data_IF_190038993389
#
_entry.id   IF_190038993389
#
_cell.length_a   1.000
_cell.length_b   1.000
_cell.length_c   1.000
_cell.angle_alpha   90.00
_cell.angle_beta   90.00
_cell.angle_gamma   90.00
#
_symmetry.space_group_name_H-M   'P 1'
#
loop_
_entity.id
_entity.type
_entity.pdbx_description
1 polymer ?
#
# COMPACT_ATOMS: atom_id res chain seq x y z
N UNK A 1 -43.09 23.28 -67.01
CA UNK A 1 -42.42 23.77 -65.37
C UNK A 1 -42.15 25.10 -65.74
N UNK A 2 -43.35 26.05 -65.11
CA UNK A 2 -42.84 27.09 -64.74
C UNK A 2 -42.22 27.59 -64.37
N UNK A 3 -41.58 29.29 -64.54
CA UNK A 3 -40.89 29.50 -63.44
C UNK A 3 -40.82 30.08 -62.08
N UNK A 4 -42.20 29.98 -61.64
CA UNK A 4 -43.43 30.34 -60.42
C UNK A 4 -43.03 29.13 -59.67
N UNK A 5 -43.11 27.95 -60.19
CA UNK A 5 -43.10 26.69 -59.63
C UNK A 5 -41.39 25.98 -58.69
N UNK A 6 -40.77 26.75 -59.54
CA UNK A 6 -38.94 26.78 -58.97
C UNK A 6 -39.31 27.50 -57.94
N UNK A 7 -39.77 28.46 -57.91
CA UNK A 7 -39.56 29.85 -56.39
C UNK A 7 -40.03 29.16 -55.70
N UNK A 8 -41.37 28.52 -55.71
CA UNK A 8 -42.01 27.76 -55.02
C UNK A 8 -41.21 26.76 -53.52
N UNK A 9 -40.46 25.95 -54.71
CA UNK A 9 -39.66 25.23 -54.10
C UNK A 9 -39.07 25.21 -53.10
N UNK A 10 -37.92 26.41 -54.12
CA UNK A 10 -36.36 26.92 -53.20
C UNK A 10 -37.08 27.84 -52.16
N UNK A 11 -38.41 28.47 -51.96
CA UNK A 11 -39.19 29.15 -50.81
C UNK A 11 -39.11 27.97 -49.76
N UNK A 12 -40.09 26.63 -50.42
CA UNK A 12 -39.99 25.13 -49.39
C UNK A 12 -38.94 24.59 -49.05
N UNK A 13 -37.81 24.50 -49.32
CA UNK A 13 -36.82 24.19 -49.42
C UNK A 13 -36.28 25.15 -48.20
N UNK A 14 -35.64 26.23 -48.38
CA UNK A 14 -35.41 27.09 -47.12
C UNK A 14 -36.07 27.09 -45.57
N UNK A 15 -37.41 27.03 -45.81
CA UNK A 15 -38.40 27.03 -44.71
C UNK A 15 -37.63 26.15 -43.90
N UNK A 16 -37.66 24.51 -44.27
CA UNK A 16 -37.81 23.24 -44.29
C UNK A 16 -36.02 23.38 -43.34
N UNK A 17 -35.00 24.08 -44.16
CA UNK A 17 -33.97 23.76 -43.59
C UNK A 17 -33.73 24.67 -43.16
N UNK A 18 -34.40 26.38 -41.74
CA UNK A 18 -34.47 27.15 -41.05
C UNK A 18 -34.91 26.56 -40.28
N UNK A 19 -36.10 25.46 -40.29
CA UNK A 19 -36.49 24.66 -39.20
C UNK A 19 -35.99 23.61 -38.42
N UNK A 20 -35.09 22.78 -39.71
CA UNK A 20 -33.97 22.46 -39.26
C UNK A 20 -32.99 22.51 -38.49
N UNK A 21 -32.38 23.71 -38.76
CA UNK A 21 -31.65 24.65 -37.92
C UNK A 21 -31.92 25.05 -36.45
N UNK A 22 -33.61 25.34 -36.63
CA UNK A 22 -33.72 25.94 -35.06
C UNK A 22 -34.04 24.62 -34.21
N UNK A 23 -34.28 23.37 -34.66
CA UNK A 23 -34.35 22.44 -33.82
C UNK A 23 -33.33 21.88 -33.17
N UNK A 24 -32.17 21.91 -34.02
CA UNK A 24 -30.54 21.51 -34.18
C UNK A 24 -29.88 21.97 -33.05
N UNK A 25 -30.36 23.80 -32.81
CA UNK A 25 -29.96 24.31 -31.81
C UNK A 25 -30.96 24.49 -30.68
N UNK A 26 -31.96 23.76 -30.59
CA UNK A 26 -32.80 23.42 -29.34
C UNK A 26 -32.57 22.50 -28.96
N UNK A 27 -31.74 21.43 -28.99
CA UNK A 27 -31.16 19.97 -28.63
C UNK A 27 -30.03 20.18 -27.85
N UNK A 28 -29.26 21.33 -27.39
CA UNK A 28 -28.45 21.31 -26.21
C UNK A 28 -28.94 21.18 -25.15
N UNK A 29 -29.45 20.11 -24.47
CA UNK A 29 -29.81 19.92 -23.51
C UNK A 29 -28.76 20.25 -22.32
N UNK A 30 -28.65 21.29 -21.50
CA UNK A 30 -27.67 21.64 -20.02
C UNK A 30 -27.26 19.93 -19.37
N UNK A 31 -26.43 19.36 -19.58
CA UNK A 31 -25.96 18.49 -18.49
C UNK A 31 -26.46 19.14 -17.02
N UNK A 32 -27.06 18.15 -16.59
CA UNK A 32 -28.15 18.24 -15.06
C UNK A 32 -26.94 18.51 -14.31
N UNK A 33 -26.17 19.75 -13.97
CA UNK A 33 -25.32 19.83 -12.92
C UNK A 33 -25.29 19.11 -11.69
N UNK A 34 -25.22 18.26 -10.75
CA UNK A 34 -25.85 17.99 -9.26
C UNK A 34 -24.98 19.00 -8.39
N UNK A 35 -25.65 19.99 -7.57
CA UNK A 35 -25.31 20.70 -6.92
C UNK A 35 -25.58 20.33 -5.34
N UNK A 36 -24.55 20.04 -4.93
CA UNK A 36 -24.51 19.61 -3.12
C UNK A 36 -23.99 20.61 -2.37
N UNK A 37 -24.89 20.61 -1.38
CA UNK A 37 -24.38 21.97 -0.14
C UNK A 37 -23.73 21.03 1.03
N UNK A 38 -23.14 22.11 1.05
CA UNK A 38 -21.70 21.09 2.17
C UNK A 38 -21.45 22.35 3.24
N UNK A 39 -21.65 21.68 4.44
CA UNK A 39 -20.94 23.07 5.76
C UNK A 39 -19.70 22.62 6.22
N UNK A 40 -18.48 23.66 6.03
CA UNK A 40 -17.33 23.82 6.50
C UNK A 40 -17.19 22.56 7.78
N UNK A 41 -16.46 21.72 8.62
CA UNK A 41 -16.28 21.11 9.63
C UNK A 41 -14.86 21.47 10.10
N UNK A 42 -14.96 21.49 11.61
CA UNK A 42 -13.97 22.08 12.53
C UNK A 42 -13.42 20.59 12.85
N UNK A 43 -12.00 20.26 12.44
CA UNK A 43 -11.42 18.72 12.69
C UNK A 43 -10.38 18.49 12.41
N UNK A 44 -9.70 17.67 12.82
CA UNK A 44 -7.74 17.49 12.27
C UNK A 44 -7.71 17.17 10.95
N UNK A 45 -7.25 17.43 10.69
CA UNK A 45 -6.23 17.31 8.66
C UNK A 45 -4.60 16.61 9.31
N UNK A 46 -4.23 15.55 8.28
CA UNK A 46 -2.94 15.41 8.12
C UNK A 46 -2.69 14.79 7.19
N UNK A 47 -1.43 15.47 6.43
CA UNK A 47 -0.39 14.96 5.50
C UNK A 47 0.04 13.89 6.04
N UNK A 48 0.28 12.74 5.03
CA UNK A 48 0.49 11.44 5.05
C UNK A 48 1.60 11.38 3.84
N UNK A 49 2.48 10.60 4.14
CA UNK A 49 3.80 9.68 3.02
C UNK A 49 3.07 8.56 2.87
N UNK A 50 2.78 8.08 1.76
CA UNK A 50 2.44 6.28 1.83
C UNK A 50 3.56 5.48 1.20
N UNK A 51 4.21 4.66 1.23
CA UNK A 51 5.19 4.27 1.11
C UNK A 51 5.27 2.95 1.08
N UNK A 52 5.69 1.68 0.05
CA UNK A 52 5.48 0.54 0.36
C UNK A 52 6.66 -0.05 0.85
N UNK A 53 6.10 -1.29 1.88
CA UNK A 53 7.28 -1.77 2.97
C UNK A 53 7.72 -3.50 2.73
N UNK A 54 8.66 -3.89 3.58
CA UNK A 54 8.50 -5.56 3.84
C UNK A 54 8.28 -5.42 4.97
N UNK A 55 7.65 -6.34 5.85
CA UNK A 55 7.92 -7.17 7.33
C UNK A 55 9.38 -7.91 7.58
N UNK A 56 9.98 -7.53 7.96
CA UNK A 56 11.21 -8.60 7.83
C UNK A 56 11.78 -8.26 9.99
N UNK A 57 12.30 -9.13 9.92
CA UNK A 57 13.29 -9.34 11.53
C UNK A 57 14.16 -7.94 11.34
N UNK A 58 14.01 -7.49 13.17
CA UNK A 58 15.02 -5.91 13.18
C UNK A 58 16.38 -6.71 13.35
N UNK A 59 16.27 -7.87 14.28
CA UNK A 59 17.75 -8.63 14.43
C UNK A 59 17.82 -10.10 13.58
N UNK A 60 18.26 -10.37 12.91
CA UNK A 60 18.37 -11.72 12.01
C UNK A 60 19.53 -12.30 12.66
N UNK A 61 19.51 -13.39 13.77
CA UNK A 61 20.59 -14.09 14.35
C UNK A 61 20.55 -15.53 13.61
N UNK A 62 21.50 -15.83 12.70
CA UNK A 62 21.87 -17.59 12.46
C UNK A 62 22.45 -18.30 13.29
N UNK A 63 22.11 -19.17 13.83
CA UNK A 63 22.91 -19.75 14.86
C UNK A 63 23.32 -20.58 14.04
N UNK A 64 24.89 -20.93 14.29
CA UNK A 64 25.66 -21.74 13.26
C UNK A 64 26.29 -23.05 14.35
N UNK A 65 26.08 -24.23 13.72
CA UNK A 65 26.47 -25.67 14.72
C UNK A 65 27.95 -24.84 15.38
N UNK A 66 28.79 -24.96 16.38
CA UNK A 66 30.32 -24.59 16.65
C UNK A 66 31.63 -25.81 16.13
N UNK A 67 30.54 -27.23 15.67
CA UNK A 67 31.67 -28.12 15.12
C UNK A 67 30.77 -28.53 13.71
N UNK A 68 31.32 -29.06 13.14
CA UNK A 68 30.88 -30.39 12.10
C UNK A 68 30.14 -31.45 12.46
N UNK A 69 29.06 -31.99 12.47
CA UNK A 69 28.55 -33.18 12.77
C UNK A 69 27.33 -33.41 12.07
N UNK A 70 26.52 -34.40 12.52
CA UNK A 70 24.80 -34.51 11.94
C UNK A 70 23.64 -34.13 13.44
N UNK A 71 23.14 -33.56 12.57
CA UNK A 71 21.42 -33.63 13.58
C UNK A 71 20.74 -34.96 14.36
N UNK A 72 21.15 -34.40 15.45
CA UNK A 72 20.08 -35.94 16.09
C UNK A 72 19.23 -35.40 16.48
N UNK A 73 18.26 -34.60 16.91
CA UNK A 73 17.02 -34.00 17.14
C UNK A 73 16.97 -32.75 16.98
N UNK A 74 15.72 -31.97 16.51
CA UNK A 74 15.73 -31.11 16.19
C UNK A 74 14.42 -30.17 17.08
N UNK A 75 14.23 -29.36 18.48
CA UNK A 75 13.51 -29.68 19.82
C UNK A 75 12.63 -28.32 19.36
N UNK A 76 12.36 -27.60 18.19
CA UNK A 76 11.87 -26.00 17.84
C UNK A 76 11.10 -26.15 16.45
N UNK A 77 10.34 -25.52 16.35
CA UNK A 77 9.55 -25.44 14.86
C UNK A 77 9.50 -24.19 14.20
N UNK A 78 9.23 -23.47 13.09
CA UNK A 78 9.08 -22.33 12.71
C UNK A 78 7.61 -21.67 13.60
N UNK A 79 7.98 -20.48 13.74
CA UNK A 79 7.27 -19.62 14.53
C UNK A 79 6.83 -19.85 15.86
N UNK A 80 7.89 -20.48 16.25
CA UNK A 80 7.92 -21.08 17.93
C UNK A 80 8.82 -20.18 18.60
N UNK A 81 8.31 -19.60 19.64
CA UNK A 81 9.20 -18.29 20.66
C UNK A 81 10.22 -19.30 21.85
N UNK A 82 11.40 -19.04 21.75
CA UNK A 82 12.54 -19.54 22.25
C UNK A 82 13.06 -18.47 23.15
N UNK A 83 13.41 -19.12 24.37
CA UNK A 83 14.22 -18.13 25.21
C UNK A 83 15.89 -17.94 25.43
N UNK A 84 16.82 -16.95 25.71
CA UNK A 84 18.09 -17.06 26.19
C UNK A 84 18.27 -18.43 26.76
N UNK A 85 19.35 -19.48 26.01
CA UNK A 85 19.65 -20.79 26.86
C UNK A 85 19.05 -21.51 26.99
N UNK A 86 17.78 -21.51 25.63
CA UNK A 86 17.01 -22.81 25.71
C UNK A 86 17.72 -23.74 24.42
N UNK A 87 17.40 -24.83 24.60
CA UNK A 87 18.43 -25.55 23.78
C UNK A 87 17.38 -25.95 22.02
N UNK A 88 17.89 -25.75 21.16
CA UNK A 88 16.92 -25.46 20.00
C UNK A 88 17.52 -27.06 19.53
N UNK A 89 18.72 -27.53 19.37
CA UNK A 89 19.36 -28.51 18.18
C UNK A 89 20.38 -29.63 19.39
N UNK A 90 20.03 -30.86 19.52
CA UNK A 90 21.05 -31.73 19.52
C UNK A 90 21.53 -31.84 18.48
N UNK A 91 23.30 -32.09 18.52
CA UNK A 91 24.02 -32.82 17.50
C UNK A 91 24.97 -33.44 18.17
N UNK A 92 25.63 -34.12 16.77
CA UNK A 92 26.71 -35.16 17.15
C UNK A 92 27.70 -34.89 16.35
N UNK A 93 29.20 -34.41 16.87
CA UNK A 93 30.60 -34.14 16.36
C UNK A 93 30.42 -35.48 15.07
N UNK A 94 31.41 -35.63 14.01
CA UNK A 94 30.97 -36.47 13.02
C UNK A 94 31.87 -38.29 13.74
N UNK A 95 32.43 -37.22 14.76
CA UNK A 95 33.10 -38.80 15.55
C UNK A 95 32.51 -40.02 16.01
N UNK A 96 31.69 -38.94 17.40
CA UNK A 96 30.62 -39.58 17.47
C UNK A 96 29.14 -39.70 16.89
N UNK A 97 28.77 -39.39 15.91
CA UNK A 97 27.84 -40.13 14.70
C UNK A 97 28.52 -41.26 14.43
N UNK A 98 29.98 -41.38 13.45
CA UNK A 98 30.25 -43.05 13.32
C UNK A 98 30.43 -43.67 14.65
N UNK A 99 30.79 -43.58 15.84
CA UNK A 99 30.97 -44.23 16.56
C UNK A 99 29.74 -45.06 17.36
N UNK A 100 28.64 -43.66 17.58
CA UNK A 100 27.05 -44.51 17.71
C UNK A 100 26.49 -45.54 16.80
N UNK A 101 27.03 -45.29 15.32
CA UNK A 101 26.54 -46.04 14.06
C UNK A 101 27.42 -47.44 14.20
N UNK A 102 28.30 -47.30 14.35
CA UNK A 102 29.53 -48.71 14.90
C UNK A 102 28.29 -49.47 15.94
N UNK A 103 28.50 -48.98 17.11
CA UNK A 103 27.71 -49.15 18.47
C UNK A 103 26.03 -49.76 17.88
N UNK A 104 25.49 -49.32 16.93
CA UNK A 104 24.34 -50.11 16.49
C UNK A 104 24.24 -51.02 15.98
N UNK A 105 25.24 -51.45 14.83
CA UNK A 105 25.53 -53.07 15.16
C UNK A 105 25.72 -53.46 15.72
N UNK A 106 25.88 -53.59 16.72
CA UNK A 106 26.43 -54.02 17.75
C UNK A 106 25.48 -54.53 19.20
N UNK A 107 24.84 -53.71 18.97
CA UNK A 107 23.61 -54.01 19.67
C UNK A 107 23.17 -52.79 21.00
N UNK A 108 21.88 -52.91 21.65
CA UNK A 108 21.49 -51.70 22.33
C UNK A 108 22.46 -51.63 23.61
N UNK A 109 22.71 -52.43 24.40
CA UNK A 109 24.15 -51.78 25.07
C UNK A 109 25.38 -51.32 24.67
N UNK A 110 26.10 -51.79 23.93
CA UNK A 110 27.03 -50.70 23.02
C UNK A 110 26.68 -49.31 22.71
N UNK A 111 25.63 -49.61 22.40
CA UNK A 111 25.12 -48.04 21.89
C UNK A 111 24.71 -47.12 23.06
N UNK A 112 23.96 -47.82 24.36
CA UNK A 112 23.69 -47.12 25.76
C UNK A 112 25.44 -46.40 26.16
N UNK A 113 26.18 -47.29 25.92
CA UNK A 113 27.82 -46.94 26.62
C UNK A 113 28.28 -45.78 25.85
N UNK A 114 28.34 -45.92 24.50
CA UNK A 114 28.49 -44.65 23.63
C UNK A 114 28.08 -43.42 23.78
N UNK A 115 26.19 -43.27 24.47
CA UNK A 115 25.94 -42.41 24.06
C UNK A 115 25.84 -41.79 25.86
N UNK A 116 26.69 -42.76 26.38
CA UNK A 116 26.66 -42.46 28.02
C UNK A 116 28.34 -41.39 27.81
N UNK A 117 28.94 -42.21 27.43
CA UNK A 117 30.37 -41.46 27.15
C UNK A 117 30.97 -40.39 26.62
N UNK A 118 30.30 -40.47 25.27
CA UNK A 118 30.09 -39.03 24.37
C UNK A 118 28.98 -38.51 24.00
N UNK A 119 28.48 -37.30 25.22
CA UNK A 119 27.63 -36.61 25.35
C UNK A 119 27.16 -35.46 23.90
N UNK A 120 25.71 -35.47 23.56
CA UNK A 120 25.15 -35.16 22.74
C UNK A 120 25.48 -33.57 22.73
N UNK A 121 26.10 -32.49 21.65
CA UNK A 121 26.62 -30.94 21.84
C UNK A 121 25.09 -30.20 21.38
N UNK A 122 24.43 -29.57 22.69
CA UNK A 122 23.35 -28.93 22.07
C UNK A 122 23.81 -27.70 21.50
N UNK A 123 22.94 -27.24 20.57
CA UNK A 123 23.25 -25.49 20.45
C UNK A 123 22.23 -25.30 20.67
N UNK A 124 21.75 -23.92 21.22
CA UNK A 124 21.47 -22.73 22.30
C UNK A 124 21.25 -21.74 21.63
N UNK A 125 20.36 -21.07 21.99
CA UNK A 125 19.59 -19.83 21.56
C UNK A 125 19.97 -19.19 22.56
N UNK A 126 21.26 -18.21 22.23
CA UNK A 126 21.75 -16.93 22.72
C UNK A 126 21.18 -15.25 23.29
N UNK A 127 19.44 -15.34 22.16
CA UNK A 127 18.69 -14.44 22.43
C UNK A 127 17.22 -15.24 22.91
N UNK A 128 16.80 -14.46 23.29
CA UNK A 128 15.45 -14.45 23.62
C UNK A 128 14.34 -13.92 21.81
N UNK A 129 13.61 -14.98 21.40
CA UNK A 129 12.91 -14.26 20.04
C UNK A 129 12.51 -15.60 19.20
N UNK A 130 11.96 -15.05 18.51
CA UNK A 130 10.69 -16.16 17.24
C UNK A 130 12.30 -16.94 16.31
N UNK A 131 11.76 -18.22 16.06
CA UNK A 131 12.51 -19.20 15.16
C UNK A 131 11.85 -18.82 13.64
N UNK A 132 12.77 -18.17 12.98
CA UNK A 132 11.98 -17.66 11.36
C UNK A 132 12.53 -18.64 10.63
N UNK A 133 13.36 -19.67 10.53
CA UNK A 133 14.12 -20.64 9.78
C UNK A 133 14.07 -21.96 10.69
N UNK A 134 13.78 -23.24 10.66
CA UNK A 134 14.17 -23.99 10.58
C UNK A 134 14.09 -25.17 9.65
N UNK A 135 15.09 -25.65 8.92
CA UNK A 135 14.44 -26.51 7.44
C UNK A 135 15.17 -27.64 7.70
N UNK A 136 16.83 -27.94 8.58
CA UNK A 136 17.17 -28.96 8.48
C UNK A 136 16.44 -30.02 9.12
N UNK A 137 16.76 -31.30 8.96
CA UNK A 137 16.07 -32.70 9.55
C UNK A 137 16.45 -33.72 10.49
N UNK A 138 16.24 -34.62 10.93
CA UNK A 138 17.27 -35.29 12.11
C UNK A 138 17.89 -36.23 11.34
N UNK A 139 19.33 -36.13 11.44
CA UNK A 139 20.28 -37.18 10.34
C UNK A 139 20.46 -36.66 9.85
N UNK A 140 20.47 -35.50 9.31
CA UNK A 140 20.97 -34.48 8.34
C UNK A 140 22.81 -34.39 8.47
N UNK A 141 23.49 -34.07 7.85
CA UNK A 141 25.10 -33.46 8.18
C UNK A 141 24.61 -32.12 7.88
N UNK A 142 25.40 -31.41 9.32
CA UNK A 142 25.58 -29.74 8.99
C UNK A 142 26.85 -29.40 8.95
N UNK A 143 27.64 -28.33 8.58
CA UNK A 143 28.52 -27.76 8.32
C UNK A 143 28.97 -26.36 9.45
N UNK A 144 29.70 -26.27 10.23
CA UNK A 144 30.12 -24.97 11.05
C UNK A 144 29.65 -23.91 10.37
N UNK A 145 29.71 -23.68 9.07
CA UNK A 145 29.75 -22.55 8.10
C UNK A 145 28.07 -21.77 7.93
N UNK A 146 27.01 -23.29 7.97
CA UNK A 146 25.72 -23.08 7.81
C UNK A 146 24.73 -22.72 9.14
N UNK A 147 23.86 -22.23 8.52
CA UNK A 147 22.53 -21.94 10.01
C UNK A 147 21.90 -22.72 10.13
N UNK A 148 21.90 -23.92 11.01
CA UNK A 148 20.57 -24.65 11.35
C UNK A 148 19.57 -24.22 11.73
N UNK A 149 19.30 -22.99 12.56
CA UNK A 149 18.52 -22.33 12.89
C UNK A 149 18.52 -20.36 12.55
N UNK A 150 17.63 -20.47 12.53
CA UNK A 150 16.92 -18.25 12.04
C UNK A 150 16.36 -17.94 13.56
N UNK A 151 16.81 -16.89 14.05
CA UNK A 151 16.17 -16.71 14.87
C UNK A 151 15.53 -15.30 14.90
N UNK A 152 14.71 -14.52 15.12
CA UNK A 152 14.24 -12.90 15.20
C UNK A 152 14.25 -12.94 16.52
N UNK A 153 14.42 -11.24 17.10
CA UNK A 153 14.12 -10.90 18.23
C UNK A 153 12.64 -10.79 18.18
N UNK A 154 12.68 -9.59 17.04
CA UNK A 154 11.28 -8.71 16.87
C UNK A 154 11.09 -8.71 15.17
N UNK A 155 9.79 -8.73 14.67
CA UNK A 155 9.67 -7.96 13.61
C UNK A 155 9.29 -7.03 13.54
N UNK A 156 9.44 -6.34 12.49
CA UNK A 156 9.54 -4.92 11.85
C UNK A 156 8.90 -4.52 10.62
N UNK A 157 8.94 -3.45 10.26
CA UNK A 157 8.03 -3.14 9.10
C UNK A 157 9.28 -1.74 8.03
N UNK A 158 9.98 -2.20 7.49
CA UNK A 158 10.90 -1.67 6.40
C UNK A 158 10.34 -1.08 5.30
N UNK A 159 10.22 0.50 5.15
CA UNK A 159 9.49 0.71 4.39
C UNK A 159 10.37 1.89 3.43
N UNK A 160 9.98 1.83 1.91
CA UNK A 160 11.48 2.57 0.71
C UNK A 160 10.86 3.52 0.50
N UNK A 161 11.22 4.34 0.91
CA UNK A 161 10.50 5.95 0.77
C UNK A 161 11.78 6.47 -0.02
N UNK A 162 10.69 7.46 -0.85
CA UNK A 162 12.00 8.23 -1.89
C UNK A 162 12.42 9.01 -1.29
N UNK A 163 13.18 9.42 -2.37
CA UNK A 163 14.27 11.36 -2.08
C UNK A 163 13.60 12.29 -1.79
N UNK A 164 12.28 12.05 -2.54
CA UNK A 164 11.46 13.56 -2.57
C UNK A 164 10.45 13.66 -0.98
N UNK A 165 10.38 12.72 -0.48
CA UNK A 165 9.80 12.63 0.73
C UNK A 165 9.99 12.32 1.44
N UNK A 166 11.61 11.61 1.76
CA UNK A 166 12.51 11.52 3.52
C UNK A 166 12.75 12.61 4.22
N UNK A 167 12.95 13.82 3.45
CA UNK A 167 12.64 15.60 3.98
C UNK A 167 11.96 15.52 4.95
N UNK A 168 10.66 15.22 4.73
CA UNK A 168 9.32 15.09 5.60
C UNK A 168 9.54 13.82 6.75
N UNK A 169 9.76 12.83 6.78
CA UNK A 169 10.16 11.76 8.03
C UNK A 169 10.81 12.26 9.10
N UNK A 170 10.22 11.98 10.13
CA UNK A 170 11.61 11.99 11.35
C UNK A 170 10.97 10.36 12.40
N UNK A 171 12.11 10.62 13.13
CA UNK A 171 11.82 9.67 14.00
C UNK A 171 11.08 9.74 15.35
N UNK A 172 10.08 9.30 15.80
CA UNK A 172 9.06 8.61 16.26
C UNK A 172 7.91 9.25 16.05
N UNK A 173 7.72 9.57 14.34
CA UNK A 173 6.19 9.82 13.98
C UNK A 173 5.29 8.34 13.95
N UNK A 174 4.27 8.36 14.28
CA UNK A 174 3.31 8.02 14.12
C UNK A 174 2.83 7.10 12.71
N UNK A 175 2.53 5.94 12.42
CA UNK A 175 2.82 4.82 11.08
C UNK A 175 1.46 4.57 11.25
N UNK A 176 0.71 4.04 10.53
CA UNK A 176 -0.28 3.37 9.56
C UNK A 176 0.06 1.76 8.63
N UNK A 177 -0.01 1.09 9.41
CA UNK A 177 0.62 -0.39 8.89
C UNK A 177 -0.19 -1.03 8.01
N UNK A 178 -0.66 -1.16 7.01
CA UNK A 178 -1.09 -2.27 6.57
C UNK A 178 -0.98 -3.16 5.47
N UNK A 179 -0.88 -4.57 5.86
CA UNK A 179 -0.58 -5.69 5.26
C UNK A 179 -1.28 -5.78 3.71
N UNK A 180 -0.65 -6.44 2.59
CA UNK A 180 -1.11 -6.08 1.25
C UNK A 180 -1.86 -8.07 1.41
N UNK A 181 -1.55 -8.66 1.77
CA UNK A 181 -2.14 -9.55 2.25
C UNK A 181 -3.35 -9.95 3.16
N UNK A 182 -3.58 -8.84 4.44
CA UNK A 182 -4.87 -8.76 4.89
C UNK A 182 -5.13 -7.24 4.98
N UNK A 183 -5.66 -6.33 3.84
CA UNK A 183 -6.01 -5.03 3.91
C UNK A 183 -7.02 -4.46 5.36
N UNK A 184 -7.70 -5.52 5.88
CA UNK A 184 -8.75 -4.96 7.18
C UNK A 184 -7.73 -4.86 8.25
N UNK A 185 -6.68 -5.72 8.28
CA UNK A 185 -5.74 -5.62 9.45
C UNK A 185 -4.97 -4.17 9.25
N UNK A 186 -5.05 -3.24 10.20
CA UNK A 186 -4.25 -1.95 10.65
C UNK A 186 -3.48 -2.46 11.81
N UNK A 187 -2.60 -1.70 11.90
CA UNK A 187 -1.30 -1.65 12.77
C UNK A 187 -0.66 -0.38 12.97
N UNK A 188 -1.09 0.08 13.99
CA UNK A 188 -0.29 1.40 14.55
C UNK A 188 1.16 0.98 14.74
N UNK A 189 2.03 1.89 14.47
CA UNK A 189 3.46 1.77 14.91
C UNK A 189 4.18 3.21 14.85
N UNK A 190 5.71 3.28 14.62
CA UNK A 190 6.07 4.21 15.17
C UNK A 190 7.63 4.11 14.37
N UNK A 191 8.22 5.53 13.68
CA UNK A 191 9.25 5.67 12.65
C UNK A 191 10.40 5.14 13.88
N UNK A 192 11.38 4.17 14.14
CA UNK A 192 12.15 4.15 14.91
C UNK A 192 13.78 4.22 14.77
N UNK A 193 14.20 4.35 12.78
CA UNK A 193 15.19 4.60 12.40
C UNK A 193 15.03 4.90 10.87
N UNK A 194 16.17 5.83 10.62
CA UNK A 194 16.06 6.20 9.28
C UNK A 194 17.61 6.07 9.12
N UNK A 195 17.57 5.21 7.73
CA UNK A 195 18.76 4.91 7.28
C UNK A 195 19.49 6.02 6.61
N UNK A 196 20.90 6.46 6.94
CA UNK A 196 21.59 7.80 5.99
C UNK A 196 22.16 7.29 4.63
N UNK A 197 22.32 5.66 4.27
CA UNK A 197 22.74 5.29 2.76
C UNK A 197 21.30 5.25 2.16
N UNK A 198 21.29 5.88 0.97
CA UNK A 198 20.14 5.39 -0.25
C UNK A 198 20.15 4.42 -0.19
N UNK A 199 19.40 3.50 -1.26
CA UNK A 199 19.82 2.36 -2.07
C UNK A 199 18.79 2.69 -3.48
N UNK A 200 19.50 2.15 -4.88
CA UNK A 200 18.85 2.11 -6.09
C UNK A 200 18.40 1.20 -6.37
N UNK A 201 16.87 1.06 -6.46
CA UNK A 201 15.77 0.31 -6.74
C UNK A 201 15.26 0.48 -7.92
N UNK A 202 15.57 -0.27 -9.22
CA UNK A 202 14.26 -0.03 -10.27
C UNK A 202 14.53 1.56 -10.76
N UNK A 203 15.82 1.86 -10.83
CA UNK A 203 16.07 3.56 -10.92
C UNK A 203 16.04 4.45 -10.36
N UNK A 204 15.31 3.65 -9.21
CA UNK A 204 14.80 5.48 -8.61
C UNK A 204 15.72 4.97 -7.00
N UNK A 205 16.44 6.44 -6.62
CA UNK A 205 16.86 6.73 -4.76
C UNK A 205 15.91 6.36 -4.08
N UNK A 206 15.85 5.44 -3.26
CA UNK A 206 15.75 5.19 -1.76
C UNK A 206 15.79 5.19 -0.85
N UNK A 207 15.34 5.48 0.31
CA UNK A 207 15.76 5.27 2.08
C UNK A 207 15.09 4.48 2.56
N UNK A 208 15.67 3.81 3.34
CA UNK A 208 15.20 2.56 3.96
C UNK A 208 14.54 3.39 5.37
N UNK A 209 13.42 2.84 5.73
CA UNK A 209 12.86 3.74 6.95
C UNK A 209 12.42 2.20 8.13
N UNK A 210 13.07 2.04 9.49
CA UNK A 210 12.28 0.84 9.83
C UNK A 210 11.22 2.04 11.16
N UNK A 211 10.63 0.81 10.84
CA UNK A 211 8.98 0.88 11.78
C UNK A 211 8.65 -0.05 12.59
N UNK A 212 8.50 0.28 13.85
CA UNK A 212 8.32 -0.57 14.79
C UNK A 212 7.03 -0.69 15.15
N UNK A 213 5.92 -1.90 15.09
CA UNK A 213 4.83 -2.04 15.28
C UNK A 213 4.47 -1.79 17.12
N UNK A 214 3.23 -1.15 17.25
CA UNK A 214 3.04 -1.77 18.38
C UNK A 214 2.50 -2.99 18.98
N UNK A 215 2.03 -3.66 18.19
CA UNK A 215 1.62 -4.69 18.18
C UNK A 215 2.05 -5.49 17.04
N UNK A 216 2.37 -6.99 17.31
CA UNK A 216 2.87 -7.68 16.29
C UNK A 216 1.31 -8.70 15.76
N UNK A 217 0.78 -8.65 15.53
CA UNK A 217 -0.59 -10.01 14.65
C UNK A 217 0.37 -11.23 14.49
N UNK A 218 -0.16 -12.30 14.28
CA UNK A 218 0.01 -13.81 14.14
C UNK A 218 0.02 -13.26 12.52
N UNK A 219 -0.81 -12.67 11.86
CA UNK A 219 -0.89 -12.58 10.45
C UNK A 219 0.68 -12.30 9.75
N UNK A 220 1.28 -11.42 10.88
CA UNK A 220 2.94 -10.83 10.01
C UNK A 220 3.56 -12.38 9.72
N UNK A 221 4.66 -11.85 8.85
CA UNK A 221 5.17 -13.59 8.53
C UNK A 221 6.26 -12.26 7.49
N UNK A 222 7.62 -12.51 8.13
CA UNK A 222 8.92 -11.86 7.50
C UNK A 222 8.79 -12.04 6.25
N UNK A 223 9.18 -11.73 4.87
CA UNK A 223 9.23 -11.31 3.65
C UNK A 223 7.68 -10.30 3.21
N UNK A 224 6.84 -10.25 3.58
CA UNK A 224 5.41 -10.16 3.52
C UNK A 224 5.64 -8.31 3.24
N UNK A 225 4.92 -7.83 2.36
CA UNK A 225 4.19 -7.08 1.88
C UNK A 225 3.73 -5.81 2.57
N UNK A 226 3.44 -4.90 2.75
CA UNK A 226 3.01 -3.44 3.77
C UNK A 226 3.21 -2.75 3.13
N UNK A 227 1.56 -1.81 3.10
CA UNK A 227 1.92 -0.24 2.77
C UNK A 227 1.77 0.78 4.08
N UNK A 228 2.35 1.65 4.37
CA UNK A 228 2.71 2.40 5.33
C UNK A 228 2.40 3.50 5.06
N UNK A 229 1.81 4.34 5.80
CA UNK A 229 1.17 5.52 5.40
C UNK A 229 1.92 6.44 6.77
N UNK A 230 2.80 7.13 6.74
CA UNK A 230 3.70 7.81 7.75
C UNK A 230 2.86 9.25 7.86
N UNK A 231 2.42 9.28 9.18
CA UNK A 231 2.02 11.06 9.14
C UNK A 231 3.30 11.96 9.53
N UNK A 232 2.90 12.90 8.61
CA UNK A 232 4.18 14.03 8.44
C UNK A 232 3.78 15.42 9.34
N UNK A 233 2.84 15.85 9.06
CA UNK A 233 2.02 16.84 9.37
C UNK A 233 0.36 16.42 10.28
N UNK A 234 0.48 16.68 11.24
CA UNK A 234 -1.30 17.08 11.57
C UNK A 234 -1.45 18.29 12.66
N UNK A 235 -2.65 18.81 12.09
CA UNK A 235 -3.40 20.12 12.32
C UNK A 235 -4.67 19.17 13.00
N UNK A 236 -4.56 20.09 14.25
CA UNK A 236 -6.21 19.93 14.66
C UNK A 236 -6.92 21.58 14.59
N UNK A 237 -8.17 21.08 15.25
CA UNK A 237 -8.88 22.29 15.14
C UNK A 237 -9.02 23.17 14.08
N UNK A 238 -8.92 22.66 12.67
CA UNK A 238 -8.58 23.51 11.76
C UNK A 238 -10.18 23.39 11.02
N UNK A 239 -10.46 24.39 10.18
CA UNK A 239 -11.06 24.57 9.41
C UNK A 239 -11.21 23.57 8.01
N UNK A 240 -11.75 22.52 7.74
CA UNK A 240 -11.95 21.65 6.53
C UNK A 240 -12.66 21.82 5.77
N UNK A 241 -12.43 21.73 4.22
CA UNK A 241 -13.62 20.78 3.29
C UNK A 241 -13.16 20.40 2.42
N UNK A 242 -14.07 19.36 1.56
CA UNK A 242 -13.64 18.42 1.13
C UNK A 242 -13.10 19.57 -0.51
N UNK A 243 -11.95 18.88 -0.75
CA UNK A 243 -11.05 19.20 -1.90
C UNK A 243 -11.75 19.44 -3.43
N UNK A 244 -12.63 18.57 -3.50
CA UNK A 244 -13.93 18.63 -4.22
C UNK A 244 -14.40 20.33 -4.64
N UNK A 245 -14.59 20.89 -3.49
CA UNK A 245 -15.17 22.31 -3.15
C UNK A 245 -14.08 23.23 -3.78
N UNK A 246 -12.88 22.92 -4.04
CA UNK A 246 -12.53 23.64 -4.40
C UNK A 246 -11.95 23.69 -5.69
N UNK A 247 -12.21 25.18 -6.64
CA UNK A 247 -11.98 25.18 -7.81
C UNK A 247 -10.49 26.50 -7.81
N UNK A 248 -9.72 25.96 -8.46
CA UNK A 248 -8.09 26.26 -8.71
C UNK A 248 -8.32 27.31 -10.19
N UNK A 249 -7.90 28.36 -9.93
CA UNK A 249 -8.11 29.12 -11.08
C UNK A 249 -6.69 30.05 -11.36
N UNK A 250 -6.76 31.07 -12.46
CA UNK A 250 -5.16 31.83 -12.36
C UNK A 250 -4.76 32.51 -11.63
N UNK A 251 -5.95 33.13 -10.97
CA UNK A 251 -5.92 33.82 -9.82
C UNK A 251 -5.75 33.22 -7.90
N UNK A 252 -5.80 32.20 -8.14
CA UNK A 252 -5.35 31.60 -6.89
C UNK A 252 -6.90 30.32 -6.36
N UNK A 253 -6.91 30.03 -5.16
CA UNK A 253 -8.02 29.04 -4.74
C UNK A 253 -9.13 29.62 -4.83
N UNK A 254 -10.47 29.24 -5.06
CA UNK A 254 -11.65 29.80 -4.81
C UNK A 254 -13.02 28.93 -4.43
N UNK A 255 -14.02 29.18 -3.65
CA UNK A 255 -15.21 28.21 -3.83
C UNK A 255 -16.72 28.80 -3.72
N UNK A 256 -17.20 28.19 -3.68
CA UNK A 256 -18.96 28.53 -4.56
C UNK A 256 -19.46 28.77 -3.02
N UNK A 257 -19.91 30.09 -2.87
CA UNK A 257 -20.79 29.73 -0.83
C UNK A 257 -21.98 30.56 -1.77
N UNK A 258 -22.84 30.05 -0.85
CA UNK A 258 -24.43 30.26 -1.27
C UNK A 258 -24.73 31.95 -0.65
N UNK A 259 -25.03 32.79 -1.52
CA UNK A 259 -25.43 34.08 -1.48
C UNK A 259 -26.89 34.31 -1.17
N UNK A 260 -27.30 33.69 -0.10
CA UNK A 260 -28.90 33.50 0.45
C UNK A 260 -29.89 32.90 -0.31
N UNK A 261 -31.18 32.94 -0.11
CA UNK A 261 -31.89 32.69 -0.27
C UNK A 261 -32.24 33.25 -2.18
N UNK A 262 -32.62 32.36 -3.43
CA UNK A 262 -32.46 32.53 -4.27
C UNK A 262 -31.72 33.69 -5.23
N UNK A 263 -30.41 33.81 -4.75
CA UNK A 263 -29.48 34.63 -5.14
C UNK A 263 -28.64 33.00 -5.91
N UNK A 264 -27.90 33.90 -7.11
CA UNK A 264 -26.38 32.81 -7.33
C UNK A 264 -25.15 32.46 -6.62
N UNK A 265 -24.97 31.50 -6.50
CA UNK A 265 -23.34 31.17 -5.69
C UNK A 265 -22.53 32.29 -5.82
N UNK A 266 -21.71 33.00 -4.91
CA UNK A 266 -20.80 33.39 -4.99
C UNK A 266 -19.72 32.96 -4.97
N UNK A 267 -18.39 33.36 -5.83
CA UNK A 267 -16.96 32.64 -5.89
C UNK A 267 -16.54 33.60 -4.60
N UNK A 268 -15.92 32.99 -4.19
CA UNK A 268 -14.76 33.73 -2.63
C UNK A 268 -13.18 33.10 -2.58
N UNK A 269 -12.62 33.68 -2.78
CA UNK A 269 -11.39 33.52 -2.52
C UNK A 269 -11.40 33.08 -1.30
N UNK A 270 -9.92 31.71 -1.54
CA UNK A 270 -10.16 31.19 -0.02
C UNK A 270 -8.02 30.98 0.13
N UNK A 271 -7.72 31.02 0.88
CA UNK A 271 -6.63 30.56 1.57
C UNK A 271 -6.34 29.27 1.65
N UNK A 272 -6.05 28.58 0.96
CA UNK A 272 -5.60 27.03 1.85
C UNK A 272 -4.91 26.64 2.34
N UNK A 273 -4.74 25.46 3.37
CA UNK A 273 -3.42 24.78 4.28
C UNK A 273 -2.81 23.85 3.88
N UNK A 274 -3.23 22.89 4.59
CA UNK A 274 -2.79 21.28 4.48
C UNK A 274 -3.72 20.75 3.77
N UNK A 275 -3.46 19.87 3.10
CA UNK A 275 -4.31 18.95 1.96
C UNK A 275 -3.93 17.41 2.44
N UNK A 276 -5.18 17.13 2.82
CA UNK A 276 -5.11 15.23 2.58
C UNK A 276 -5.89 14.76 1.22
N UNK A 277 -6.03 13.22 1.06
CA UNK A 277 -6.45 12.99 -0.11
C UNK A 277 -8.34 13.37 -0.42
N UNK A 278 -8.80 13.63 0.53
CA UNK A 278 -10.45 14.14 0.56
C UNK A 278 -10.22 15.52 0.60
N UNK A 279 -9.58 16.02 1.69
CA UNK A 279 -9.91 17.37 2.40
C UNK A 279 -8.96 18.39 2.58
N UNK A 280 -9.50 19.56 2.55
CA UNK A 280 -8.04 20.48 2.28
C UNK A 280 -8.47 21.71 3.54
N UNK A 281 -6.99 22.13 4.42
CA UNK A 281 -7.06 23.05 5.38
C UNK A 281 -7.70 24.54 4.69
N UNK A 282 -8.93 25.21 5.33
CA UNK A 282 -8.87 26.55 5.01
C UNK A 282 -8.40 27.33 5.85
N UNK A 283 -7.64 28.76 5.61
CA UNK A 283 -6.96 29.30 6.65
C UNK A 283 -7.59 30.89 6.65
N UNK A 284 -8.02 31.12 5.31
CA UNK A 284 -9.23 32.23 5.17
C UNK A 284 -9.76 32.62 4.11
N UNK A 285 -11.00 33.08 4.47
CA UNK A 285 -11.95 33.08 3.02
C UNK A 285 -13.24 32.90 3.62
N UNK A 286 -13.63 31.89 4.07
CA UNK A 286 -14.75 31.47 5.09
C UNK A 286 -14.99 31.29 5.96
N UNK A 287 -16.33 30.79 7.01
CA UNK A 287 -16.01 30.41 8.32
C UNK A 287 -17.21 28.80 8.43
N UNK A 288 -17.34 28.85 9.26
CA UNK A 288 -18.38 27.52 9.77
C UNK A 288 -19.74 27.85 9.39
N UNK A 289 -19.73 28.99 9.66
CA UNK A 289 -22.06 29.27 8.85
C UNK A 289 -21.84 28.88 7.41
N UNK A 290 -20.89 29.28 7.47
CA UNK A 290 -20.71 29.31 5.23
C UNK A 290 -21.65 28.18 5.03
N UNK A 291 -22.08 28.23 3.66
CA UNK A 291 -22.68 26.93 2.87
C UNK A 291 -22.16 26.76 1.84
N UNK A 292 -21.22 25.63 1.25
CA UNK A 292 -20.67 25.77 0.43
C UNK A 292 -21.37 25.21 -0.78
N UNK A 293 -21.17 25.29 -1.96
CA UNK A 293 -21.68 24.85 -3.12
C UNK A 293 -20.75 23.95 -3.77
N UNK A 294 -21.08 22.44 -4.06
CA UNK A 294 -20.17 21.83 -4.86
C UNK A 294 -20.79 21.22 -6.10
N UNK A 295 -20.47 21.54 -7.08
CA UNK A 295 -20.97 21.21 -8.60
C UNK A 295 -20.30 19.96 -8.92
N UNK A 296 -21.10 19.00 -9.21
CA UNK A 296 -20.39 17.88 -9.56
C UNK A 296 -20.54 17.06 -10.61
N UNK A 297 -20.16 17.88 -11.74
CA UNK A 297 -20.10 16.72 -12.97
C UNK A 297 -20.32 15.17 -13.05
N UNK A 298 -21.46 14.58 -13.03
CA UNK A 298 -21.84 13.44 -14.03
C UNK A 298 -21.10 13.13 -15.04
N UNK A 299 -19.96 12.62 -15.31
CA UNK A 299 -19.61 12.08 -16.36
C UNK A 299 -20.65 11.06 -17.23
N UNK A 300 -21.27 11.71 -17.64
CA UNK A 300 -22.11 10.80 -18.79
C UNK A 300 -21.41 10.60 -19.70
N UNK A 301 -20.86 8.78 -20.05
CA UNK A 301 -20.61 8.68 -20.80
C UNK A 301 -21.07 9.36 -22.11
N UNK A 302 -20.53 9.83 -23.63
CA UNK A 302 -21.42 9.74 -24.51
C UNK A 302 -21.36 9.02 -25.24
N UNK A 303 -23.51 8.30 -25.47
CA UNK A 303 -22.91 7.11 -25.88
C UNK A 303 -23.17 7.02 -27.93
N UNK A 304 -22.86 8.37 -28.01
CA UNK A 304 -22.32 8.38 -29.67
C UNK A 304 -21.30 7.62 -29.83
N UNK A 305 -21.68 6.35 -30.25
CA UNK A 305 -21.04 5.01 -31.17
C UNK A 305 -21.61 5.81 -32.91
N UNK A 306 -20.68 7.09 -33.27
CA UNK A 306 -21.30 7.40 -34.65
C UNK A 306 -20.19 5.17 -35.18
N UNK A 307 -20.62 4.78 -35.75
CA UNK A 307 -20.53 3.92 -36.27
C UNK A 307 -19.36 4.41 -37.23
N UNK A 308 -18.28 4.02 -36.89
CA UNK A 308 -16.64 4.04 -37.48
C UNK A 308 -16.59 2.59 -37.57
N UNK A 309 -16.80 2.92 -39.16
CA UNK A 309 -16.45 1.02 -39.85
C UNK A 309 -14.49 0.94 -39.32
N UNK A 310 -14.57 -0.23 -38.88
CA UNK A 310 -13.29 -1.04 -38.41
C UNK A 310 -12.60 -1.09 -39.59
N UNK A 311 -11.17 -0.74 -39.92
CA UNK A 311 -10.74 -0.78 -40.99
C UNK A 311 -10.35 -1.98 -41.06
N UNK A 312 -10.21 -2.91 -40.26
CA UNK A 312 -9.49 -4.25 -40.05
C UNK A 312 -10.68 -5.86 -40.30
N UNK A 313 -12.19 -4.97 -41.00
CA UNK A 313 -12.98 -6.26 -41.08
C UNK A 313 -13.01 -6.34 -42.59
N UNK A 314 -12.94 -6.84 -43.60
CA UNK A 314 -13.05 -7.47 -44.54
C UNK A 314 -14.44 -7.14 -45.14
N UNK A 315 -14.56 -6.51 -46.43
CA UNK A 315 -15.91 -6.06 -46.71
C UNK A 315 -16.65 -7.28 -47.36
N UNK A 316 -17.81 -7.82 -46.66
CA UNK A 316 -18.64 -8.40 -47.15
C UNK A 316 -19.35 -8.47 -48.44
N UNK A 317 -19.14 -9.12 -49.72
CA UNK A 317 -19.69 -8.49 -51.02
C UNK A 317 -21.29 -9.49 -50.72
N UNK A 318 -21.93 -8.74 -50.82
CA UNK A 318 -23.49 -8.98 -51.15
C UNK A 318 -23.60 -9.21 -52.45
N UNK A 319 -23.83 -10.76 -52.64
CA UNK A 319 -24.38 -10.72 -53.91
C UNK A 319 -25.80 -10.90 -54.52
N UNK A 320 -26.49 -10.48 -55.33
CA UNK A 320 -27.65 -10.03 -55.84
C UNK A 320 -27.82 -10.98 -56.29
N UNK A 321 -28.75 -11.47 -55.71
CA UNK A 321 -29.94 -12.90 -56.94
C UNK A 321 -31.48 -11.69 -56.62
#
# INVERSE_FOLDING_TARGET
>A
MTKNDRQKICLGIFIVLVVVMTIARCSHKPSKETTREIKPVVGTIQTTITSTATVQPQNRLEIKPPINGRIDAILVKEGELVKAGQTLVWMSSTDRAALLDAARARGPEAMKYWEDVYKATPLISPIDGEVIVSQDEPGQIVTSTEAVVVLSDRLIVQAQVDETDIGGIRIGQDVTISLDAYPQIIVKGRVDHIYYESKIVNNVTIYQVDIVPDTVPQAFRSGMTATVNIAEKTKEEVLIIPLEAVKRTKDGAHVLVKAGLGKKPAERKVELGLADEKNVEVLSGISETDRIIVTSQKYTPSTEVKGGTNPLMPFRRRSTK
#
